data_IF_853061358944
#
_entry.id   IF_853061358944
#
_cell.length_a   1.000
_cell.length_b   1.000
_cell.length_c   1.000
_cell.angle_alpha   90.00
_cell.angle_beta   90.00
_cell.angle_gamma   90.00
#
_symmetry.space_group_name_H-M   'P 1'
#
loop_
_entity.id
_entity.type
_entity.pdbx_description
1 polymer ?
#
# COMPACT_ATOMS: atom_id res chain seq x y z
N UNK A 1 20.77 13.61 -21.72
CA UNK A 1 19.26 13.42 -22.18
C UNK A 1 18.70 12.05 -21.72
N UNK A 2 17.91 11.78 -20.50
CA UNK A 2 17.95 10.21 -20.20
C UNK A 2 16.28 10.28 -19.89
N UNK A 3 15.95 8.96 -20.87
CA UNK A 3 14.23 9.54 -21.52
C UNK A 3 13.67 8.55 -19.86
N UNK A 4 13.47 9.17 -19.06
CA UNK A 4 12.62 8.24 -18.45
C UNK A 4 11.36 8.11 -18.74
N UNK A 5 11.09 7.34 -19.32
CA UNK A 5 9.53 6.74 -20.29
C UNK A 5 9.06 5.72 -18.53
N UNK A 6 8.57 6.21 -17.94
CA UNK A 6 7.68 5.53 -16.63
C UNK A 6 7.02 4.50 -17.99
N UNK A 7 6.92 3.31 -17.82
CA UNK A 7 6.12 2.64 -18.09
C UNK A 7 4.67 2.75 -18.55
N UNK A 8 3.87 2.84 -19.60
CA UNK A 8 2.86 3.58 -19.26
C UNK A 8 2.05 2.62 -18.77
N UNK A 9 1.54 3.42 -17.60
CA UNK A 9 0.19 3.12 -16.17
C UNK A 9 -0.54 2.18 -17.43
N UNK A 10 -1.21 0.86 -17.48
CA UNK A 10 -2.21 0.16 -18.40
C UNK A 10 -3.30 1.05 -18.33
N UNK A 11 -3.53 1.96 -19.34
CA UNK A 11 -4.49 2.57 -19.56
C UNK A 11 -5.58 2.15 -20.01
N UNK A 12 -6.77 1.34 -19.02
CA UNK A 12 -7.81 0.43 -19.25
C UNK A 12 -8.01 -0.23 -18.49
N UNK A 13 -6.99 -0.77 -17.25
CA UNK A 13 -7.55 -1.51 -16.04
C UNK A 13 -8.38 -0.53 -14.91
N UNK A 14 -8.80 -1.18 -14.28
CA UNK A 14 -9.65 0.01 -13.15
C UNK A 14 -8.78 -0.70 -12.00
N UNK A 15 -7.62 0.51 -11.72
CA UNK A 15 -6.69 0.63 -10.70
C UNK A 15 -7.41 -0.02 -9.24
N UNK A 16 -6.33 -1.26 -8.85
CA UNK A 16 -6.76 -1.77 -7.59
C UNK A 16 -7.49 -0.57 -6.54
N UNK A 17 -7.89 -1.07 -5.21
CA UNK A 17 -7.94 -0.46 -4.01
C UNK A 17 -6.79 0.03 -3.09
N UNK A 18 -6.28 -0.62 -3.12
CA UNK A 18 -4.78 -0.86 -2.30
C UNK A 18 -4.01 0.16 -3.56
N UNK A 19 -4.02 0.33 -5.06
CA UNK A 19 -2.81 1.07 -5.56
C UNK A 19 -3.48 2.56 -5.39
N UNK A 20 -4.99 2.50 -5.74
CA UNK A 20 -5.46 4.19 -5.06
C UNK A 20 -5.16 4.41 -4.00
N UNK A 21 -4.97 3.83 -2.76
CA UNK A 21 -4.78 3.98 -1.53
C UNK A 21 -3.39 4.24 -1.55
N UNK A 22 -2.27 3.54 -1.60
CA UNK A 22 -1.28 3.63 -1.41
C UNK A 22 -0.69 4.94 -2.22
N UNK A 23 -0.94 5.51 -3.76
CA UNK A 23 -0.47 6.53 -4.18
C UNK A 23 -1.58 7.81 -3.36
N UNK A 24 -2.68 7.73 -2.77
CA UNK A 24 -2.65 8.89 -1.94
C UNK A 24 -2.24 9.17 -0.35
N UNK A 25 -1.73 7.78 -0.19
CA UNK A 25 -0.54 8.15 1.09
C UNK A 25 0.29 8.77 0.99
N UNK A 26 1.14 8.51 -0.13
CA UNK A 26 2.27 9.10 -0.70
C UNK A 26 1.83 10.19 -0.88
N UNK A 27 0.68 11.18 -1.60
CA UNK A 27 0.40 12.15 -1.63
C UNK A 27 0.33 13.30 -0.42
N UNK A 28 -0.32 12.82 0.79
CA UNK A 28 -0.42 12.83 1.80
C UNK A 28 0.95 12.96 2.66
N UNK A 29 1.75 11.97 2.36
CA UNK A 29 3.03 11.88 3.12
C UNK A 29 4.09 13.00 2.36
N UNK A 30 4.11 13.48 1.15
CA UNK A 30 4.87 14.36 0.99
C UNK A 30 4.30 15.66 0.28
N UNK A 31 3.09 15.95 1.03
CA UNK A 31 2.50 17.77 0.71
C UNK A 31 3.09 18.31 1.84
N UNK A 32 3.66 18.12 2.75
CA UNK A 32 4.26 19.19 3.19
C UNK A 32 5.80 19.60 2.80
N UNK A 33 6.55 19.08 1.59
CA UNK A 33 7.81 19.52 1.32
C UNK A 33 7.01 19.83 -0.04
N UNK A 34 6.35 19.82 -0.50
CA UNK A 34 5.71 20.90 -1.47
C UNK A 34 5.17 22.01 -1.36
N UNK A 35 4.13 22.19 -0.32
CA UNK A 35 3.73 23.21 0.01
C UNK A 35 4.28 24.34 0.92
N UNK A 36 5.27 23.84 2.05
CA UNK A 36 5.94 24.20 3.06
C UNK A 36 5.01 24.70 4.00
N UNK A 37 5.44 25.33 4.98
CA UNK A 37 4.96 25.86 6.42
C UNK A 37 2.63 26.04 5.60
N UNK A 38 2.31 25.22 6.73
CA UNK A 38 0.79 25.11 6.83
C UNK A 38 0.32 25.42 8.48
N UNK A 39 -0.86 26.15 8.34
CA UNK A 39 -1.39 25.91 9.59
C UNK A 39 -1.75 24.35 10.48
N UNK A 40 -1.62 24.87 11.27
CA UNK A 40 -1.49 23.29 12.29
C UNK A 40 -3.09 22.37 12.26
N UNK A 41 -3.59 23.16 12.38
CA UNK A 41 -4.85 22.63 11.64
C UNK A 41 -4.81 21.84 10.69
N UNK A 42 -4.69 22.68 9.60
CA UNK A 42 -4.18 21.59 8.43
C UNK A 42 -3.16 20.58 8.81
N UNK A 43 -2.17 20.52 9.64
CA UNK A 43 -1.56 19.50 9.63
C UNK A 43 -2.23 18.53 10.17
N UNK A 44 -2.63 18.64 11.15
CA UNK A 44 -3.31 17.39 12.15
C UNK A 44 -4.69 16.91 11.33
N UNK A 45 -5.30 17.73 10.27
CA UNK A 45 -6.09 16.60 9.25
C UNK A 45 -5.43 15.50 8.24
N UNK A 46 -4.57 16.56 7.54
CA UNK A 46 -3.42 15.87 6.69
C UNK A 46 -2.62 14.79 7.68
N UNK A 47 -2.85 14.68 8.73
CA UNK A 47 -2.30 13.19 9.71
C UNK A 47 -3.01 12.75 10.20
N UNK A 48 -3.83 13.05 10.30
CA UNK A 48 -5.57 12.08 10.52
C UNK A 48 -5.56 10.77 9.62
N UNK A 49 -5.84 12.01 8.23
CA UNK A 49 -5.95 10.73 7.39
C UNK A 49 -5.03 10.01 7.03
N UNK A 50 -3.59 10.55 6.34
CA UNK A 50 -2.66 9.93 6.38
C UNK A 50 -2.63 8.27 7.33
N UNK A 51 -2.82 8.31 8.26
CA UNK A 51 -3.48 7.32 9.40
C UNK A 51 -4.60 6.59 8.83
N UNK A 52 -6.19 7.00 8.44
CA UNK A 52 -7.35 6.72 8.13
C UNK A 52 -6.69 5.81 6.84
N UNK A 53 -6.12 6.32 6.31
CA UNK A 53 -5.45 5.65 4.44
C UNK A 53 -4.61 4.41 4.75
N UNK A 54 -3.54 4.45 5.47
CA UNK A 54 -2.22 3.33 5.84
C UNK A 54 -3.31 2.31 6.59
N UNK A 55 -4.36 2.26 7.82
CA UNK A 55 -5.27 1.50 7.94
C UNK A 55 -5.80 0.93 6.78
N UNK A 56 -6.54 1.73 5.96
CA UNK A 56 -7.33 0.98 4.98
C UNK A 56 -6.41 -0.03 3.73
N UNK A 57 -5.52 0.73 3.78
CA UNK A 57 -4.60 -0.36 2.98
C UNK A 57 -4.09 -1.69 3.71
N UNK A 58 -3.52 -1.84 5.26
CA UNK A 58 -3.24 -2.66 6.11
C UNK A 58 -4.69 -3.44 5.47
N UNK A 59 -5.79 -3.37 6.14
CA UNK A 59 -7.14 -4.06 6.17
C UNK A 59 -7.88 -4.42 5.15
N UNK A 60 -7.18 -3.64 3.85
CA UNK A 60 -7.49 -4.08 2.30
C UNK A 60 -7.78 -5.63 1.82
N UNK A 61 -8.78 -6.06 1.64
CA UNK A 61 -8.67 -7.78 0.95
C UNK A 61 -7.51 -7.53 -0.21
N UNK A 62 -7.44 -9.12 0.12
CA UNK A 62 -6.30 -9.60 -1.00
C UNK A 62 -6.72 -10.25 -1.91
N UNK A 63 -6.62 -10.11 -3.19
CA UNK A 63 -7.48 -10.99 -4.26
C UNK A 63 -6.81 -11.33 -5.45
N UNK A 64 -5.78 -10.35 -5.48
CA UNK A 64 -4.78 -10.53 -6.48
C UNK A 64 -3.06 -10.82 -6.12
N UNK A 65 -1.78 -11.31 -6.69
CA UNK A 65 -0.75 -11.07 -6.23
C UNK A 65 -0.31 -9.35 -6.39
N UNK A 66 -1.19 -8.78 -7.46
CA UNK A 66 -0.46 -7.30 -7.29
C UNK A 66 -1.18 -6.57 -5.96
N UNK A 67 -1.97 -7.18 -4.82
CA UNK A 67 -2.92 -6.58 -4.05
C UNK A 67 -1.34 -7.11 -2.69
N UNK A 68 -0.81 -8.06 -2.43
CA UNK A 68 -0.08 -8.55 -2.01
C UNK A 68 1.16 -7.54 -2.05
N UNK A 69 1.63 -7.56 -2.95
CA UNK A 69 2.74 -6.83 -3.25
C UNK A 69 2.39 -4.92 -3.01
N UNK A 70 1.36 -4.26 -3.47
CA UNK A 70 0.53 -3.21 -2.84
C UNK A 70 1.01 -3.05 -1.06
N UNK A 71 0.48 -4.64 -0.91
CA UNK A 71 0.69 -4.49 0.91
C UNK A 71 1.96 -4.09 1.15
N UNK A 72 2.92 -4.77 0.48
CA UNK A 72 3.83 -5.43 0.95
C UNK A 72 5.37 -4.05 0.84
N UNK A 73 5.27 -3.29 0.12
CA UNK A 73 5.07 -2.11 -0.31
C UNK A 73 5.03 -0.81 0.63
N UNK A 74 3.72 -0.71 0.79
CA UNK A 74 3.17 0.24 1.81
C UNK A 74 4.22 -0.19 3.19
N UNK A 75 4.16 -1.67 3.72
CA UNK A 75 4.91 -1.67 4.84
C UNK A 75 6.38 -1.31 4.41
N UNK A 76 6.89 -1.64 3.41
CA UNK A 76 8.60 -0.73 3.23
C UNK A 76 8.60 0.74 3.38
N UNK A 77 7.55 1.14 2.59
CA UNK A 77 7.18 2.62 3.10
C UNK A 77 7.30 3.40 4.67
N UNK A 78 6.49 2.21 5.26
CA UNK A 78 6.57 3.07 6.50
C UNK A 78 8.07 2.86 7.30
N UNK A 79 8.67 1.68 6.72
CA UNK A 79 9.43 1.45 7.75
C UNK A 79 10.99 2.20 7.03
N UNK A 80 10.98 2.45 5.99
CA UNK A 80 12.17 3.28 5.34
C UNK A 80 11.98 4.99 5.85
N UNK A 81 10.77 5.33 6.62
CA UNK A 81 10.48 6.58 7.24
C UNK A 81 11.25 7.35 7.54
N UNK A 82 12.29 8.59 7.42
CA UNK A 82 13.51 9.05 8.16
C UNK A 82 13.08 10.08 9.53
N UNK A 83 11.53 10.42 9.30
CA UNK A 83 11.00 10.97 10.39
C UNK A 83 10.04 11.07 11.47
N UNK A 84 10.71 9.41 11.97
CA UNK A 84 10.07 8.64 13.18
C UNK A 84 9.13 7.43 12.42
N UNK A 85 9.18 6.55 13.68
CA UNK A 85 8.47 5.71 13.90
C UNK A 85 6.65 5.55 13.55
N UNK A 86 5.97 4.96 12.40
CA UNK A 86 4.70 4.32 12.16
C UNK A 86 4.31 3.02 13.34
N UNK A 87 3.58 3.55 14.31
CA UNK A 87 2.17 2.48 14.86
C UNK A 87 1.81 1.48 14.32
N UNK A 88 1.80 1.76 12.43
CA UNK A 88 1.14 0.98 11.98
C UNK A 88 1.75 0.16 11.34
N UNK A 89 3.28 0.41 11.52
CA UNK A 89 4.49 -0.45 10.84
C UNK A 89 4.46 -1.92 10.89
N UNK A 90 4.32 -2.43 12.16
CA UNK A 90 4.56 -3.65 12.75
C UNK A 90 2.99 -4.48 11.99
N UNK A 91 1.47 -3.54 12.37
CA UNK A 91 0.91 -4.37 11.82
C UNK A 91 0.71 -4.28 10.29
N UNK A 92 0.99 -3.77 9.82
CA UNK A 92 1.32 -3.56 7.92
C UNK A 92 1.95 -4.72 7.60
N UNK A 93 3.30 -4.85 8.20
CA UNK A 93 4.22 -5.95 8.05
C UNK A 93 3.15 -7.29 8.32
N UNK A 94 3.07 -7.46 9.17
CA UNK A 94 2.44 -8.66 10.22
C UNK A 94 1.39 -9.07 8.68
N UNK A 95 0.33 -8.25 8.47
CA UNK A 95 -0.88 -8.71 8.16
C UNK A 95 -0.26 -8.78 6.26
N UNK A 96 0.48 -8.53 5.73
CA UNK A 96 1.18 -8.06 4.57
C UNK A 96 1.55 -9.67 4.71
N UNK A 97 2.30 -10.14 5.69
CA UNK A 97 2.86 -11.74 5.42
C UNK A 97 1.69 -12.74 5.71
N UNK A 98 0.94 -12.03 6.52
CA UNK A 98 -0.19 -13.15 6.62
C UNK A 98 -1.36 -13.55 5.57
N UNK A 99 -1.23 -12.31 4.45
CA UNK A 99 -2.53 -12.69 3.79
C UNK A 99 -1.57 -13.12 2.67
N UNK A 100 -0.07 -12.70 2.01
CA UNK A 100 0.53 -13.65 1.26
C UNK A 100 0.55 -14.92 1.77
N UNK A 101 0.82 -15.47 2.96
CA UNK A 101 0.43 -16.75 3.08
C UNK A 101 -0.92 -17.67 2.86
N UNK A 102 -1.84 -17.19 3.29
CA UNK A 102 -3.31 -17.55 2.94
C UNK A 102 -3.19 -17.35 1.47
N UNK A 103 -2.59 -16.57 0.40
CA UNK A 103 -2.97 -16.72 -0.54
C UNK A 103 -2.13 -17.50 -1.55
N UNK A 104 -0.87 -17.66 -1.31
CA UNK A 104 -0.35 -19.06 -1.68
C UNK A 104 -0.40 -20.34 -0.85
N UNK A 105 -1.38 -20.45 -0.13
CA UNK A 105 -1.94 -21.94 0.62
C UNK A 105 -3.57 -21.93 -0.49
N UNK A 106 -3.93 -20.44 -0.81
CA UNK A 106 -4.91 -20.80 -1.18
C UNK A 106 -5.12 -21.48 -3.05
N UNK A 107 -3.85 -20.79 -3.76
CA UNK A 107 -3.15 -21.36 -5.08
C UNK A 107 -3.09 -22.92 -4.87
N UNK A 108 -2.31 -23.13 -4.17
CA UNK A 108 -1.74 -24.52 -3.99
C UNK A 108 -3.26 -25.43 -4.05
N UNK A 109 -4.24 -24.89 -2.71
CA UNK A 109 -5.02 -25.71 -2.55
C UNK A 109 -6.15 -25.72 -4.07
N UNK A 110 -6.17 -24.74 -4.49
CA UNK A 110 -6.48 -24.91 -5.88
C UNK A 110 -6.04 -25.98 -6.78
N UNK A 111 -4.85 -25.96 -7.40
CA UNK A 111 -4.01 -26.63 -7.77
C UNK A 111 -4.36 -28.28 -7.50
N UNK A 112 -3.97 -28.66 -6.43
CA UNK A 112 -4.57 -29.85 -6.07
C UNK A 112 -6.01 -30.74 -6.07
N UNK A 113 -7.00 -29.62 -5.70
CA UNK A 113 -8.80 -29.90 -6.33
C UNK A 113 -8.86 -30.45 -7.45
N UNK A 114 -8.09 -29.78 -8.53
CA UNK A 114 -7.84 -29.84 -10.11
C UNK A 114 -7.22 -31.37 -10.46
N UNK A 115 -5.96 -31.52 -9.55
CA UNK A 115 -5.55 -32.62 -9.66
C UNK A 115 -5.91 -34.21 -9.14
N UNK A 116 -6.84 -33.72 -8.76
CA UNK A 116 -7.98 -35.09 -8.19
C UNK A 116 -9.19 -35.67 -8.51
N UNK A 117 -9.70 -34.40 -9.46
CA UNK A 117 -11.09 -34.14 -10.21
C UNK A 117 -10.69 -35.01 -11.47
#
# INVERSE_FOLDING_TARGET
>A
MVNNVLPANAEGMPESFISRMSRLFVELHTIGERVGEMPDDAMDHITEAHWIVSKAIIDAPVTCEADVAGKLRHAALLVECPHGEYHDEQPAIAKALADLKRFRAEEWNSVMREARS
#
